data_IF_814291923778
#
_entry.id   IF_814291923778
#
_cell.length_a   1.000
_cell.length_b   1.000
_cell.length_c   1.000
_cell.angle_alpha   90.00
_cell.angle_beta   90.00
_cell.angle_gamma   90.00
#
_symmetry.space_group_name_H-M   'P 1'
#
loop_
_entity.id
_entity.type
_entity.pdbx_description
1 polymer ?
#
# COMPACT_ATOMS: atom_id res chain seq x y z
N UNK A 1 4.69 -27.41 -4.94
CA UNK A 1 3.24 -27.77 -5.53
C UNK A 1 2.33 -26.95 -5.50
N UNK A 2 2.76 -26.09 -6.53
CA UNK A 2 1.73 -24.30 -6.84
C UNK A 2 0.03 -25.07 -6.80
N UNK A 3 -0.32 -24.15 -6.27
CA UNK A 3 -2.18 -24.39 -5.89
C UNK A 3 -2.28 -23.17 -7.07
N UNK A 4 -2.85 -23.59 -8.35
CA UNK A 4 -3.63 -22.85 -8.93
C UNK A 4 -4.66 -22.00 -8.76
N UNK A 5 -4.88 -20.85 -8.56
CA UNK A 5 -6.15 -20.26 -8.37
C UNK A 5 -7.02 -20.64 -8.92
N UNK A 6 -8.32 -20.72 -7.97
CA UNK A 6 -9.67 -21.21 -8.68
C UNK A 6 -10.26 -20.48 -10.33
N UNK A 7 -10.60 -21.25 -11.05
CA UNK A 7 -10.73 -20.59 -12.70
C UNK A 7 -11.40 -19.34 -12.12
N UNK A 8 -11.68 -18.36 -13.24
CA UNK A 8 -12.63 -17.43 -12.73
C UNK A 8 -13.77 -18.07 -13.27
N UNK A 9 -14.67 -18.10 -13.14
CA UNK A 9 -16.25 -18.67 -13.21
C UNK A 9 -17.09 -17.71 -14.16
N UNK A 10 -17.92 -18.24 -15.25
CA UNK A 10 -19.04 -17.31 -16.15
C UNK A 10 -19.64 -16.58 -15.31
N UNK A 11 -20.34 -16.57 -13.99
CA UNK A 11 -20.74 -15.72 -13.34
C UNK A 11 -20.12 -14.59 -13.37
N UNK A 12 -18.69 -14.73 -12.31
CA UNK A 12 -17.57 -13.70 -12.52
C UNK A 12 -17.42 -13.00 -13.03
N UNK A 13 -17.17 -13.36 -14.44
CA UNK A 13 -17.25 -12.75 -15.54
C UNK A 13 -18.87 -11.81 -16.57
N UNK A 14 -19.32 -12.03 -16.30
CA UNK A 14 -20.71 -11.45 -16.10
C UNK A 14 -20.54 -10.13 -15.25
N UNK A 15 -20.84 -10.43 -14.55
CA UNK A 15 -20.80 -9.34 -13.05
C UNK A 15 -19.64 -8.39 -13.08
N UNK A 16 -18.23 -8.78 -13.76
CA UNK A 16 -17.62 -7.56 -14.20
C UNK A 16 -17.66 -6.73 -15.37
N UNK A 17 -17.76 -7.95 -16.53
CA UNK A 17 -18.88 -6.87 -17.96
C UNK A 17 -20.16 -5.44 -17.20
N UNK A 18 -20.52 -6.40 -16.24
CA UNK A 18 -22.19 -5.49 -15.96
C UNK A 18 -21.30 -4.06 -15.26
N UNK A 19 -20.47 -4.34 -14.58
CA UNK A 19 -19.94 -3.25 -13.62
C UNK A 19 -19.03 -2.30 -14.51
N UNK A 20 -18.62 -2.63 -15.98
CA UNK A 20 -17.68 -2.39 -16.86
C UNK A 20 -18.95 -1.41 -17.72
N UNK A 21 -19.51 -2.10 -17.87
CA UNK A 21 -21.05 -1.63 -18.30
C UNK A 21 -21.50 -0.04 -18.08
N UNK A 22 -21.87 -0.15 -16.61
CA UNK A 22 -22.12 0.72 -15.88
C UNK A 22 -21.19 1.79 -15.71
N UNK A 23 -19.81 1.79 -15.70
CA UNK A 23 -19.38 2.90 -16.03
C UNK A 23 -18.98 3.56 -17.23
N UNK A 24 -18.98 2.40 -17.81
CA UNK A 24 -19.03 3.47 -19.56
C UNK A 24 -20.70 4.23 -19.53
N UNK A 25 -21.73 3.87 -19.67
CA UNK A 25 -22.84 4.27 -19.50
C UNK A 25 -23.25 6.04 -18.28
N UNK A 26 -22.47 5.47 -17.37
CA UNK A 26 -22.43 7.01 -16.45
C UNK A 26 -21.21 7.84 -17.36
N UNK A 27 -20.23 7.80 -17.82
CA UNK A 27 -19.14 8.31 -18.56
C UNK A 27 -19.91 9.00 -19.59
N UNK A 28 -21.00 8.16 -20.62
CA UNK A 28 -21.15 8.40 -22.04
C UNK A 28 -22.42 9.72 -21.62
N UNK A 29 -23.47 9.46 -20.69
CA UNK A 29 -24.59 9.89 -20.09
C UNK A 29 -23.79 11.53 -19.72
N UNK A 30 -22.45 11.93 -18.31
CA UNK A 30 -22.29 12.83 -18.51
C UNK A 30 -21.69 13.26 -19.50
N UNK A 31 -20.98 12.86 -20.44
CA UNK A 31 -20.59 13.46 -21.77
C UNK A 31 -21.75 14.39 -22.11
N UNK A 32 -22.87 13.59 -22.62
CA UNK A 32 -24.08 13.84 -23.27
C UNK A 32 -24.97 15.12 -22.39
N UNK A 33 -25.14 15.23 -21.55
CA UNK A 33 -25.31 16.13 -21.07
C UNK A 33 -24.37 17.02 -20.55
N UNK A 34 -23.12 17.70 -21.00
CA UNK A 34 -22.40 18.74 -20.15
C UNK A 34 -21.58 18.41 -19.30
N UNK A 35 -21.72 17.54 -18.36
CA UNK A 35 -21.14 17.25 -16.59
C UNK A 35 -20.01 16.55 -16.66
N UNK A 36 -19.11 17.72 -15.83
CA UNK A 36 -17.94 16.47 -15.04
C UNK A 36 -17.89 15.48 -14.26
N UNK A 37 -17.55 14.59 -15.15
CA UNK A 37 -17.39 12.96 -14.46
C UNK A 37 -15.95 12.61 -13.99
N UNK A 38 -15.94 12.28 -12.97
CA UNK A 38 -14.57 11.56 -12.21
C UNK A 38 -14.59 10.06 -12.59
N UNK A 39 -14.25 9.91 -13.93
CA UNK A 39 -14.44 7.97 -14.99
C UNK A 39 -13.25 7.64 -13.94
N UNK A 40 -12.34 8.21 -13.95
CA UNK A 40 -10.64 7.47 -12.64
C UNK A 40 -10.96 7.65 -11.68
N UNK A 41 -11.59 7.67 -10.58
CA UNK A 41 -12.07 7.33 -9.48
C UNK A 41 -13.32 6.55 -9.27
N UNK A 42 -13.79 6.37 -10.60
CA UNK A 42 -15.38 5.45 -10.37
C UNK A 42 -14.73 4.21 -10.63
N UNK A 43 -13.32 4.29 -11.48
CA UNK A 43 -13.03 2.72 -11.52
C UNK A 43 -12.12 2.30 -10.78
N UNK A 44 -11.39 3.34 -10.10
CA UNK A 44 -10.69 3.29 -8.65
C UNK A 44 -11.58 2.22 -7.81
N UNK A 45 -12.71 2.96 -7.62
CA UNK A 45 -13.73 2.37 -6.39
C UNK A 45 -14.18 1.37 -6.63
N UNK A 46 -14.70 0.74 -8.22
CA UNK A 46 -14.86 -0.32 -8.67
C UNK A 46 -13.91 -1.24 -8.46
N UNK A 47 -12.22 -1.18 -8.59
CA UNK A 47 -11.50 -1.93 -8.44
C UNK A 47 -11.37 -2.62 -7.29
N UNK A 48 -11.89 -1.41 -5.76
CA UNK A 48 -11.58 -1.46 -4.83
C UNK A 48 -12.56 -2.60 -3.96
N UNK A 49 -14.12 -2.15 -4.17
CA UNK A 49 -14.95 -3.09 -4.26
C UNK A 49 -15.00 -4.89 -4.48
N UNK A 50 -14.47 -4.76 -5.63
CA UNK A 50 -13.76 -5.91 -6.04
C UNK A 50 -12.85 -6.91 -5.45
N UNK A 51 -12.04 -5.98 -5.30
CA UNK A 51 -10.89 -6.28 -4.49
C UNK A 51 -11.50 -6.74 -2.54
N UNK A 52 -12.19 -5.79 -2.01
CA UNK A 52 -12.94 -6.27 -0.82
C UNK A 52 -13.78 -7.56 -0.80
N UNK A 53 -14.34 -8.08 -1.88
CA UNK A 53 -15.41 -8.60 -2.22
C UNK A 53 -14.32 -10.18 -2.21
N UNK A 54 -13.65 -10.46 -2.87
CA UNK A 54 -13.21 -11.44 -3.15
C UNK A 54 -11.81 -11.63 -1.76
N UNK A 55 -11.55 -10.59 -0.67
CA UNK A 55 -11.03 -11.17 0.29
C UNK A 55 -11.89 -11.43 1.21
N UNK A 56 -13.39 -10.82 1.31
CA UNK A 56 -14.10 -11.62 2.12
C UNK A 56 -14.95 -12.55 1.49
N UNK A 57 -14.10 -13.00 0.75
CA UNK A 57 -15.19 -14.20 0.19
C UNK A 57 -14.20 -15.23 1.11
N UNK A 58 -14.81 -16.35 1.94
CA UNK A 58 -13.62 -17.24 2.62
C UNK A 58 -13.30 -18.64 1.43
N UNK A 59 -11.84 -17.83 0.73
CA UNK A 59 -11.11 -18.82 0.45
C UNK A 59 -9.92 -18.92 1.16
N UNK A 60 -9.91 -20.51 1.69
CA UNK A 60 -8.60 -20.58 2.33
C UNK A 60 -7.08 -20.66 1.70
N UNK A 61 -7.03 -18.95 1.41
CA UNK A 61 -5.83 -18.71 0.90
C UNK A 61 -4.64 -18.77 2.41
N UNK A 62 -3.94 -19.44 2.51
CA UNK A 62 -2.67 -19.16 3.72
C UNK A 62 -2.20 -17.68 3.27
N UNK A 63 -1.75 -17.73 4.96
CA UNK A 63 -0.95 -16.04 5.22
C UNK A 63 -0.62 -15.70 3.71
N UNK A 64 -1.09 -14.20 3.34
CA UNK A 64 -0.90 -13.38 1.79
C UNK A 64 0.97 -13.27 2.08
N UNK A 65 1.38 -13.87 0.81
CA UNK A 65 2.59 -13.67 0.38
C UNK A 65 2.48 -12.26 0.54
N UNK A 66 3.49 -11.37 1.67
CA UNK A 66 4.00 -10.17 2.00
C UNK A 66 4.43 -9.00 0.65
N UNK A 67 3.94 -9.28 -0.34
CA UNK A 67 4.67 -8.75 -1.74
C UNK A 67 4.37 -6.71 -1.70
N UNK A 68 5.04 -6.76 -2.40
CA UNK A 68 5.91 -4.99 -2.53
C UNK A 68 4.66 -4.34 -3.44
N UNK A 69 3.76 -4.78 -3.95
CA UNK A 69 2.72 -4.77 -4.55
C UNK A 69 1.62 -4.31 -3.35
N UNK A 70 1.64 -5.41 -2.43
CA UNK A 70 -0.05 -4.71 -1.74
C UNK A 70 0.03 -3.78 -0.41
N UNK A 71 1.58 -3.19 -0.40
CA UNK A 71 1.99 -1.67 0.01
C UNK A 71 1.58 -1.04 -0.68
N UNK A 72 0.74 0.42 0.12
CA UNK A 72 0.01 1.66 -0.55
C UNK A 72 0.88 2.61 -1.06
N UNK A 73 1.26 3.29 -1.71
CA UNK A 73 2.34 3.98 -2.70
C UNK A 73 3.81 4.83 -1.07
N UNK A 74 2.23 5.57 0.01
CA UNK A 74 2.93 6.37 0.90
C UNK A 74 3.45 5.12 1.83
N UNK A 75 3.18 3.90 2.01
CA UNK A 75 3.77 2.65 2.90
C UNK A 75 5.31 2.37 2.30
N UNK A 76 5.06 2.13 0.73
CA UNK A 76 6.45 1.98 0.13
C UNK A 76 7.58 2.89 0.72
N UNK A 77 6.79 4.40 0.43
CA UNK A 77 8.31 5.45 0.81
C UNK A 77 8.94 5.24 2.24
N UNK A 78 7.26 4.68 3.13
CA UNK A 78 7.75 4.69 4.92
C UNK A 78 8.84 4.01 5.51
N UNK A 79 8.58 2.21 4.45
CA UNK A 79 9.08 1.26 4.52
C UNK A 79 10.89 1.19 3.77
N UNK A 80 10.57 1.72 2.49
CA UNK A 80 12.19 1.82 2.10
C UNK A 80 13.28 2.86 3.29
N UNK A 81 12.35 3.88 3.93
CA UNK A 81 13.15 5.03 4.72
C UNK A 81 13.57 4.04 5.99
N UNK A 82 13.07 3.60 6.85
CA UNK A 82 12.68 2.25 7.82
C UNK A 82 14.12 1.46 7.39
N UNK A 83 13.70 0.61 6.40
CA UNK A 83 14.47 -0.60 5.82
C UNK A 83 16.21 0.21 5.84
N UNK A 84 16.43 1.03 4.74
CA UNK A 84 17.28 1.95 4.64
C UNK A 84 18.13 2.61 5.42
N UNK A 85 17.70 2.67 6.94
CA UNK A 85 18.02 3.24 8.20
C UNK A 85 19.26 2.92 8.82
N UNK A 86 19.89 3.62 9.38
CA UNK A 86 21.34 4.05 9.71
C UNK A 86 21.50 2.26 9.95
N UNK A 87 22.99 2.45 9.82
CA UNK A 87 24.08 1.19 9.93
C UNK A 87 23.54 0.54 11.46
N UNK A 88 23.26 1.43 12.30
CA UNK A 88 23.76 1.30 14.01
C UNK A 88 22.50 1.31 14.73
N UNK A 89 21.81 0.09 14.45
CA UNK A 89 20.67 -0.07 15.36
C UNK A 89 19.20 -0.33 15.11
N UNK A 90 18.36 -0.96 15.96
CA UNK A 90 16.44 -0.84 15.48
C UNK A 90 16.40 0.59 15.24
N UNK A 91 15.60 0.70 14.28
CA UNK A 91 14.71 1.82 13.72
C UNK A 91 13.33 1.86 14.63
N UNK A 92 13.40 2.80 15.56
CA UNK A 92 12.71 2.33 16.43
C UNK A 92 11.41 3.86 15.82
N UNK A 93 10.39 3.71 16.54
CA UNK A 93 8.99 4.38 15.56
C UNK A 93 8.20 4.52 16.80
N UNK A 94 8.12 5.93 17.37
CA UNK A 94 7.23 6.64 18.51
C UNK A 94 5.90 7.38 17.76
N UNK A 95 4.85 6.86 18.76
CA UNK A 95 3.36 7.85 18.15
C UNK A 95 3.60 9.32 18.96
N UNK A 96 3.11 10.38 18.36
CA UNK A 96 2.88 11.61 19.09
C UNK A 96 2.19 11.90 18.39
N UNK A 97 2.07 13.57 18.68
CA UNK A 97 0.99 14.67 18.32
C UNK A 97 1.40 15.63 18.11
N UNK A 98 1.70 15.97 16.75
CA UNK A 98 2.35 17.37 16.61
C UNK A 98 1.98 18.56 16.57
N UNK A 99 2.62 19.86 16.50
CA UNK A 99 1.90 20.86 16.84
C UNK A 99 0.64 21.29 15.94
N UNK A 100 0.09 20.62 15.40
CA UNK A 100 -1.05 21.14 14.99
C UNK A 100 -2.00 19.96 15.43
N UNK A 101 -1.87 19.21 16.03
CA UNK A 101 -2.50 18.14 16.87
C UNK A 101 -2.68 16.93 16.38
N UNK A 102 -2.16 16.50 15.27
CA UNK A 102 -2.15 15.75 14.37
C UNK A 102 -1.53 14.49 14.99
N UNK A 103 -1.59 13.05 14.72
CA UNK A 103 -1.15 11.91 15.24
C UNK A 103 -0.16 11.66 14.19
N UNK A 104 0.98 11.64 14.56
CA UNK A 104 2.67 11.24 13.93
C UNK A 104 3.44 10.02 14.16
N UNK A 105 3.64 9.61 13.38
CA UNK A 105 5.29 8.76 13.94
C UNK A 105 6.20 9.39 13.55
N UNK A 106 7.33 9.03 14.73
CA UNK A 106 8.65 9.81 14.23
C UNK A 106 9.73 8.88 14.68
N UNK A 107 10.87 8.77 14.59
CA UNK A 107 11.90 8.23 14.87
C UNK A 107 12.09 8.53 16.26
N UNK A 108 12.43 7.61 17.29
CA UNK A 108 13.06 7.78 18.90
C UNK A 108 14.31 8.52 19.26
N UNK A 109 15.36 7.88 18.17
CA UNK A 109 16.62 8.22 17.85
C UNK A 109 16.93 9.70 17.44
N UNK A 110 16.25 10.07 17.03
CA UNK A 110 16.78 11.75 16.33
C UNK A 110 16.48 13.01 16.39
N UNK A 111 17.45 13.69 16.69
CA UNK A 111 17.38 15.62 16.96
C UNK A 111 16.12 16.32 16.13
N UNK A 112 16.10 17.30 16.22
CA UNK A 112 14.81 18.07 15.92
C UNK A 112 15.47 17.98 14.27
N UNK A 113 14.23 17.99 12.95
CA UNK A 113 13.96 17.86 11.99
C UNK A 113 14.00 16.41 11.44
N UNK A 114 13.26 15.36 12.88
CA UNK A 114 13.08 14.52 12.39
C UNK A 114 12.17 13.91 11.74
N UNK A 115 12.25 13.03 10.42
CA UNK A 115 10.92 12.78 9.48
C UNK A 115 9.81 11.93 10.10
N UNK A 116 8.86 12.90 10.26
CA UNK A 116 7.58 12.43 10.35
C UNK A 116 6.71 11.69 9.63
N UNK A 117 6.06 10.81 10.26
CA UNK A 117 5.00 9.91 9.22
C UNK A 117 3.99 9.96 9.70
N UNK A 118 2.72 10.49 8.76
CA UNK A 118 1.06 10.33 8.84
C UNK A 118 0.85 8.58 8.91
N UNK A 119 -0.38 8.36 9.70
CA UNK A 119 -0.41 7.50 10.24
C UNK A 119 -1.31 6.66 9.02
N UNK A 120 -1.31 7.28 7.85
CA UNK A 120 -1.88 6.32 6.30
C UNK A 120 -0.66 6.51 5.95
N UNK A 121 0.84 6.69 6.18
CA UNK A 121 2.02 5.56 5.83
C UNK A 121 2.25 4.43 6.87
N UNK A 122 2.19 4.81 7.96
CA UNK A 122 2.75 3.97 8.60
C UNK A 122 1.39 2.23 8.98
N UNK A 123 0.28 2.92 8.96
CA UNK A 123 -0.82 2.02 9.79
C UNK A 123 -0.91 0.55 8.91
N UNK A 124 -1.24 0.68 7.60
CA UNK A 124 -0.96 -0.54 6.43
C UNK A 124 -0.06 -1.25 6.61
N UNK A 125 1.39 -0.68 7.07
CA UNK A 125 2.89 -0.85 7.41
C UNK A 125 2.45 -2.51 8.58
N UNK A 126 2.01 -1.92 9.66
CA UNK A 126 1.44 -2.47 10.59
C UNK A 126 0.61 -3.66 10.65
N UNK A 127 -0.97 -3.16 9.83
CA UNK A 127 -1.47 -4.30 9.57
C UNK A 127 -1.04 -5.42 8.71
N UNK A 128 0.33 -4.80 8.21
CA UNK A 128 0.36 -6.42 7.30
C UNK A 128 1.47 -7.38 8.02
N UNK A 129 1.69 -6.51 9.07
CA UNK A 129 2.93 -7.53 9.89
C UNK A 129 4.78 -6.67 9.15
N UNK A 130 4.78 -5.93 8.65
CA UNK A 130 6.15 -5.38 8.29
C UNK A 130 6.14 -4.39 9.03
N UNK A 131 5.49 -3.56 10.46
CA UNK A 131 6.02 -2.85 11.75
C UNK A 131 5.54 -4.01 12.93
N UNK A 132 6.02 -3.99 13.62
CA UNK A 132 5.51 -4.73 14.68
C UNK A 132 6.03 -4.12 16.14
N UNK A 133 5.61 -4.08 17.41
CA UNK A 133 5.80 -3.36 18.79
C UNK A 133 6.48 -4.76 19.06
N UNK A 134 8.27 -4.03 19.14
CA UNK A 134 9.21 -5.00 19.95
C UNK A 134 8.80 -5.21 21.17
N UNK A 135 9.20 -6.57 21.79
CA UNK A 135 9.10 -7.34 22.88
C UNK A 135 9.38 -6.30 24.29
N UNK A 136 10.21 -5.44 24.27
CA UNK A 136 10.87 -4.95 25.08
C UNK A 136 10.28 -3.52 25.34
N UNK A 137 9.54 -2.73 24.31
CA UNK A 137 8.97 -1.88 24.28
C UNK A 137 7.78 -1.65 23.27
N UNK A 138 6.82 -2.32 23.69
CA UNK A 138 5.18 -2.59 23.28
C UNK A 138 4.39 -1.14 22.76
N UNK A 139 4.96 -0.06 23.33
CA UNK A 139 4.06 1.26 22.83
C UNK A 139 4.89 1.73 21.77
N UNK A 140 6.15 1.40 21.21
CA UNK A 140 6.98 1.63 19.76
C UNK A 140 6.38 0.91 18.71
N UNK A 141 7.08 1.33 17.40
CA UNK A 141 7.05 0.08 16.50
C UNK A 141 8.42 0.01 15.53
N UNK A 142 8.93 -0.93 15.42
CA UNK A 142 10.35 -1.49 14.57
C UNK A 142 9.71 -2.40 13.22
N UNK A 143 11.05 -2.51 12.35
CA UNK A 143 11.01 -2.81 11.86
C UNK A 143 11.04 -4.76 11.82
N UNK A 144 10.05 -5.34 11.29
CA UNK A 144 9.93 -6.72 11.34
C UNK A 144 10.60 -7.33 10.78
N UNK A 145 11.43 -8.74 10.85
CA UNK A 145 11.40 -9.38 10.00
C UNK A 145 11.01 -9.59 8.48
N UNK A 146 9.76 -9.87 8.88
CA UNK A 146 8.84 -9.65 7.33
C UNK A 146 8.80 -8.57 6.40
N UNK A 147 9.26 -7.17 7.70
CA UNK A 147 9.00 -5.98 6.72
C UNK A 147 10.29 -5.50 6.08
N UNK A 148 11.54 -6.41 6.60
CA UNK A 148 12.79 -6.29 6.21
C UNK A 148 12.88 -6.94 4.60
N UNK A 149 12.33 -8.37 4.63
CA UNK A 149 12.65 -9.43 3.72
C UNK A 149 11.85 -8.92 2.85
N UNK A 150 10.03 -8.23 2.76
CA UNK A 150 9.92 -7.64 1.78
C UNK A 150 10.48 -6.81 1.06
N UNK A 151 11.15 -6.17 1.21
CA UNK A 151 11.57 -4.93 1.33
C UNK A 151 13.24 -5.07 0.70
N UNK A 152 13.60 -6.30 0.84
CA UNK A 152 15.29 -7.15 0.30
C UNK A 152 14.78 -7.86 -1.19
N UNK A 153 13.76 -8.50 -0.62
CA UNK A 153 12.77 -8.63 -2.02
C UNK A 153 12.13 -8.12 -3.43
N UNK A 154 12.23 -6.95 -2.67
CA UNK A 154 11.97 -5.73 -3.36
C UNK A 154 13.33 -4.97 -4.56
N UNK A 155 14.26 -5.08 -3.61
CA UNK A 155 15.41 -4.11 -4.18
C UNK A 155 15.80 -5.49 -4.92
N UNK A 156 15.76 -6.86 -4.51
CA UNK A 156 16.77 -7.86 -5.61
C UNK A 156 16.00 -7.78 -7.04
N UNK A 157 14.42 -7.70 -6.73
CA UNK A 157 13.53 -7.69 -8.49
C UNK A 157 13.91 -6.30 -8.83
N UNK A 158 14.09 -5.13 -8.65
CA UNK A 158 14.46 -3.98 -8.89
C UNK A 158 16.04 -3.91 -9.44
N UNK A 159 16.67 -4.76 -8.77
CA UNK A 159 18.32 -4.84 -9.46
C UNK A 159 18.01 -5.73 -10.98
N UNK A 160 17.60 -6.93 -10.82
CA UNK A 160 17.13 -7.47 -11.94
C UNK A 160 16.43 -6.75 -12.67
N UNK A 161 15.61 -5.57 -12.67
CA UNK A 161 14.91 -5.07 -13.62
C UNK A 161 13.18 -5.43 -14.08
N UNK A 162 13.11 -6.06 -13.02
CA UNK A 162 11.74 -6.45 -12.84
C UNK A 162 10.41 -5.52 -13.42
N UNK A 163 10.08 -5.90 -14.58
CA UNK A 163 9.11 -4.93 -15.45
C UNK A 163 7.51 -4.86 -14.54
N UNK A 164 7.46 -6.17 -13.53
CA UNK A 164 6.41 -6.17 -12.86
C UNK A 164 6.31 -4.87 -11.89
N UNK A 165 7.17 -4.34 -11.67
CA UNK A 165 7.14 -4.06 -9.97
C UNK A 165 6.73 -2.57 -10.60
N UNK A 166 5.62 -1.72 -9.72
CA UNK A 166 5.22 -0.68 -9.56
C UNK A 166 5.53 0.25 -9.93
N UNK A 167 5.73 0.96 -10.34
CA UNK A 167 6.30 2.46 -10.98
C UNK A 167 6.82 3.03 -9.84
N UNK A 168 7.93 3.43 -9.31
CA UNK A 168 8.33 4.17 -8.07
C UNK A 168 7.18 5.28 -8.45
N UNK A 169 6.68 5.49 -7.21
CA UNK A 169 5.80 6.88 -7.29
C UNK A 169 6.46 7.91 -7.66
N UNK A 170 5.53 8.44 -9.12
CA UNK A 170 6.51 9.44 -9.67
C UNK A 170 5.82 10.64 -9.20
N UNK A 171 6.97 11.13 -8.11
CA UNK A 171 6.46 12.77 -7.43
C UNK A 171 6.79 13.58 -8.73
N UNK A 172 6.15 14.41 -8.92
CA UNK A 172 6.38 15.84 -9.45
C UNK A 172 7.14 16.27 -8.85
N UNK A 173 8.67 16.50 -9.36
CA UNK A 173 9.59 17.09 -8.69
C UNK A 173 8.61 18.60 -8.95
N UNK A 174 9.46 19.28 -8.17
CA UNK A 174 8.75 21.45 -8.72
C UNK A 174 9.30 21.91 -9.57
N UNK A 175 9.85 20.86 -10.70
CA UNK A 175 10.62 20.92 -11.80
C UNK A 175 9.88 20.35 -13.21
N UNK A 176 8.66 19.52 -12.64
CA UNK A 176 7.77 19.42 -13.90
C UNK A 176 8.75 17.74 -14.51
N UNK A 177 7.72 17.53 -15.38
CA UNK A 177 8.10 15.73 -15.81
C UNK A 177 9.33 16.07 -16.58
#
# INVERSE_FOLDING_TARGET
MTKRAAPVTSALKAEFREEARRLIRADRAAKNAGLPQNTIGAIANALERAFKRGRDTPDDVGAPDRDWELIPPRGRDALSYLAAGPRRGPVRLLAIIDDDGRPRWVLENRRDGARAFPPVAINPLVKLGLLAPPADAPAMLELSAAGRAAHDRYRERQAAGDPTLPLAGMRPTKQGW
#
